data_IF_456593554208
#
_entry.id   IF_456593554208
#
_cell.length_a   1.000
_cell.length_b   1.000
_cell.length_c   1.000
_cell.angle_alpha   90.00
_cell.angle_beta   90.00
_cell.angle_gamma   90.00
#
_symmetry.space_group_name_H-M   'P 1'
#
loop_
_entity.id
_entity.type
_entity.pdbx_description
1 polymer ?
#
# COMPACT_ATOMS: atom_id res chain seq x y z
N UNK A 1 1.79 10.33 8.42
CA UNK A 1 2.11 9.39 9.59
C UNK A 1 3.84 9.16 8.96
N UNK A 2 4.22 8.97 10.06
CA UNK A 2 6.04 9.09 10.02
C UNK A 2 6.22 7.09 10.87
N UNK A 3 6.75 6.36 10.19
CA UNK A 3 6.98 5.24 10.90
C UNK A 3 8.71 5.02 10.66
N UNK A 4 9.08 5.41 12.10
CA UNK A 4 10.52 5.00 12.09
C UNK A 4 11.38 5.22 13.92
N UNK A 5 11.87 4.28 14.41
CA UNK A 5 12.51 4.26 15.59
C UNK A 5 13.50 6.12 16.06
N UNK A 6 13.95 6.56 15.18
CA UNK A 6 14.15 7.70 15.18
C UNK A 6 13.63 8.93 14.23
N UNK A 7 12.81 9.75 14.64
CA UNK A 7 12.00 10.93 14.03
C UNK A 7 12.08 12.20 15.24
N UNK A 8 12.61 13.34 14.24
CA UNK A 8 12.90 14.51 15.10
C UNK A 8 11.37 14.93 14.35
N UNK A 9 10.66 15.56 15.07
CA UNK A 9 9.60 16.16 14.79
C UNK A 9 10.06 17.97 14.43
N UNK A 10 11.05 18.12 15.08
CA UNK A 10 11.80 20.02 14.36
C UNK A 10 11.80 19.48 12.99
N UNK A 11 12.42 18.56 12.51
CA UNK A 11 12.19 18.60 10.86
C UNK A 11 11.14 18.78 9.90
N UNK A 12 9.97 19.43 11.06
CA UNK A 12 8.43 19.36 10.14
C UNK A 12 7.98 20.68 10.53
N UNK A 13 7.33 21.39 9.63
CA UNK A 13 6.42 22.39 9.64
C UNK A 13 5.16 22.05 11.23
N UNK A 14 5.40 23.01 11.56
CA UNK A 14 4.26 23.35 13.00
C UNK A 14 2.88 22.96 12.37
N UNK A 15 2.32 23.58 11.73
CA UNK A 15 0.77 23.19 11.13
C UNK A 15 0.87 21.75 10.69
N UNK A 16 1.72 20.94 10.42
CA UNK A 16 1.69 19.57 9.87
C UNK A 16 1.06 18.50 11.03
N UNK A 17 0.04 18.30 10.85
CA UNK A 17 -0.10 16.75 11.85
C UNK A 17 -0.15 15.97 11.58
N UNK A 18 1.46 14.89 12.57
CA UNK A 18 2.35 14.02 12.52
C UNK A 18 1.35 13.08 13.16
N UNK A 19 1.85 11.49 13.17
CA UNK A 19 1.77 10.35 13.86
C UNK A 19 2.40 9.63 13.04
N UNK A 20 3.46 9.68 14.37
CA UNK A 20 4.65 8.57 14.71
C UNK A 20 4.21 7.46 15.33
N UNK A 21 4.86 6.67 14.80
CA UNK A 21 4.66 5.06 14.73
C UNK A 21 6.70 4.52 15.03
N UNK A 22 6.71 3.80 16.17
CA UNK A 22 7.84 3.06 16.23
C UNK A 22 7.98 1.42 15.85
N UNK A 23 8.93 0.79 15.80
CA UNK A 23 8.61 -0.58 15.10
C UNK A 23 7.39 -1.97 16.29
N UNK A 24 7.20 -0.88 17.48
CA UNK A 24 6.90 -2.21 18.33
C UNK A 24 5.51 -1.54 18.32
N UNK A 25 4.67 -0.88 17.75
CA UNK A 25 3.36 -0.22 17.45
C UNK A 25 3.25 -1.26 15.82
N UNK A 26 3.85 -1.06 15.29
CA UNK A 26 3.63 -1.80 13.95
C UNK A 26 3.96 -3.26 14.51
N UNK A 27 4.66 -4.16 15.43
CA UNK A 27 4.25 -5.76 15.78
C UNK A 27 3.20 -5.43 16.42
N UNK A 28 3.08 -4.57 17.39
CA UNK A 28 1.50 -4.88 17.95
C UNK A 28 0.14 -5.34 17.56
N UNK A 29 0.40 -5.60 15.47
CA UNK A 29 -0.78 -5.47 15.16
C UNK A 29 -0.79 -7.02 14.63
N UNK A 30 0.20 -7.53 15.44
CA UNK A 30 -0.19 -8.85 15.03
C UNK A 30 -0.34 -10.12 13.86
N UNK A 31 0.07 -9.01 13.20
CA UNK A 31 0.70 -10.06 11.80
C UNK A 31 1.60 -10.52 11.35
N UNK A 32 2.01 -11.33 10.34
CA UNK A 32 3.39 -12.13 9.89
C UNK A 32 4.23 -11.67 9.00
N UNK A 33 5.58 -10.62 9.32
CA UNK A 33 5.88 -9.79 8.47
C UNK A 33 7.19 -10.73 8.14
N UNK A 34 7.08 -10.68 6.32
CA UNK A 34 8.09 -11.53 5.66
C UNK A 34 9.67 -11.85 6.16
N UNK A 35 9.98 -10.94 6.74
CA UNK A 35 11.52 -11.15 7.69
C UNK A 35 11.28 -10.69 9.16
N UNK A 36 12.60 -10.91 9.50
CA UNK A 36 12.62 -10.89 11.08
C UNK A 36 12.36 -9.29 11.11
N UNK A 37 12.84 -8.11 10.47
CA UNK A 37 12.58 -6.83 10.33
C UNK A 37 10.93 -6.36 9.40
N UNK A 38 10.36 -5.57 9.98
CA UNK A 38 9.23 -4.86 9.20
C UNK A 38 9.14 -4.33 7.74
N UNK A 39 10.72 -3.51 7.24
CA UNK A 39 11.16 -3.09 6.56
C UNK A 39 12.62 -3.59 5.95
N UNK A 40 12.99 -4.03 4.80
CA UNK A 40 12.11 -4.09 3.77
C UNK A 40 10.69 -5.14 3.49
N UNK A 41 9.81 -4.95 3.00
CA UNK A 41 8.83 -5.61 2.80
C UNK A 41 7.39 -5.96 3.09
N UNK A 42 7.23 -5.20 4.40
CA UNK A 42 5.63 -5.26 5.22
C UNK A 42 5.87 -3.53 5.39
N UNK A 43 6.00 -2.80 4.20
CA UNK A 43 5.22 -1.38 4.16
C UNK A 43 3.92 -1.15 4.63
N UNK A 44 2.94 -2.29 4.35
CA UNK A 44 1.71 -2.32 4.14
C UNK A 44 0.90 -2.11 5.73
N UNK A 45 1.99 -2.23 6.65
CA UNK A 45 1.45 -2.40 8.20
C UNK A 45 1.35 -1.18 8.49
N UNK A 46 2.29 -0.04 8.01
CA UNK A 46 2.10 1.20 8.37
C UNK A 46 0.54 2.03 8.06
N UNK A 47 0.25 1.74 7.05
CA UNK A 47 -1.14 2.03 6.57
C UNK A 47 -2.28 1.56 7.45
N UNK A 48 -1.84 0.42 7.26
CA UNK A 48 -2.73 -0.84 8.73
C UNK A 48 -3.14 -0.22 10.00
N UNK A 49 -2.07 0.16 10.52
CA UNK A 49 -2.12 0.84 11.96
C UNK A 49 -2.60 1.88 11.69
N UNK A 50 -2.38 3.36 11.01
CA UNK A 50 -2.96 4.37 10.72
C UNK A 50 -4.74 4.02 10.93
N UNK A 51 -5.10 3.44 9.58
CA UNK A 51 -6.72 2.86 9.18
C UNK A 51 -7.16 2.73 10.50
N UNK A 52 -6.18 1.58 11.36
CA UNK A 52 -6.98 0.81 12.92
C UNK A 52 -7.00 2.03 14.04
N UNK A 53 -6.36 3.30 13.95
CA UNK A 53 -6.33 4.43 15.11
C UNK A 53 -7.28 5.56 14.24
N UNK A 54 -7.42 4.93 12.70
CA UNK A 54 -8.46 6.34 12.50
C UNK A 54 -9.80 5.62 11.21
N UNK A 55 -10.20 4.52 11.40
CA UNK A 55 -11.37 4.23 10.72
C UNK A 55 -12.29 4.93 10.03
N UNK A 56 -12.22 6.60 10.57
CA UNK A 56 -13.19 6.96 9.96
C UNK A 56 -12.94 8.06 8.23
N UNK A 57 -11.87 7.73 8.17
CA UNK A 57 -10.96 8.17 6.64
C UNK A 57 -12.55 7.27 5.39
N UNK A 58 -12.24 7.73 4.78
CA UNK A 58 -13.18 6.91 3.33
C UNK A 58 -11.48 6.61 2.32
N UNK A 59 -10.69 7.36 2.30
CA UNK A 59 -9.50 6.86 1.32
C UNK A 59 -8.65 7.36 2.60
N UNK A 60 -7.71 6.41 2.23
CA UNK A 60 -6.02 6.43 3.07
C UNK A 60 -4.81 6.60 2.00
N UNK A 61 -4.41 7.70 1.81
CA UNK A 61 -2.71 7.89 1.01
C UNK A 61 -1.86 7.25 1.27
N UNK A 62 -0.89 6.54 1.31
CA UNK A 62 0.26 5.86 1.44
C UNK A 62 1.25 5.96 -0.11
N UNK A 63 2.22 6.95 0.63
CA UNK A 63 3.63 7.64 -0.12
C UNK A 63 4.85 7.14 0.55
N UNK A 64 5.46 6.77 -0.12
CA UNK A 64 7.35 6.72 0.09
C UNK A 64 7.87 7.32 0.79
N UNK A 65 8.77 7.76 1.24
CA UNK A 65 9.47 9.18 1.65
C UNK A 65 10.00 9.34 0.65
N UNK A 66 10.85 8.50 0.00
CA UNK A 66 11.53 8.75 -1.60
C UNK A 66 10.67 8.98 -2.85
N UNK A 67 9.58 9.06 -2.50
CA UNK A 67 8.88 9.65 -3.83
C UNK A 67 8.83 11.22 -4.14
N UNK A 68 8.88 11.44 -5.40
CA UNK A 68 9.23 12.78 -5.59
C UNK A 68 7.88 13.00 -7.31
N UNK A 69 7.02 13.46 -6.66
CA UNK A 69 5.66 14.31 -7.36
C UNK A 69 6.88 15.18 -8.06
N UNK A 70 6.32 15.82 -9.47
CA UNK A 70 7.26 16.58 -10.08
C UNK A 70 5.44 17.91 -10.40
N UNK A 71 4.43 17.52 -9.78
CA UNK A 71 3.34 18.13 -10.09
C UNK A 71 2.82 18.64 -8.74
N UNK A 72 1.67 19.15 -8.61
CA UNK A 72 0.81 19.58 -7.62
C UNK A 72 -0.09 18.37 -6.65
N UNK A 73 0.70 17.69 -5.74
CA UNK A 73 -0.39 16.53 -4.66
C UNK A 73 -1.57 16.93 -4.37
N UNK A 74 -2.27 18.70 -4.36
CA UNK A 74 -3.67 18.45 -4.19
C UNK A 74 -4.57 18.29 -5.34
N UNK A 75 -3.52 18.49 -6.76
CA UNK A 75 -4.21 18.14 -7.84
C UNK A 75 -4.32 16.92 -8.41
N UNK A 76 -3.35 16.33 -8.05
CA UNK A 76 -3.32 14.59 -8.35
C UNK A 76 -4.50 14.13 -7.01
N UNK A 77 -4.60 14.10 -5.96
CA UNK A 77 -5.58 13.98 -5.08
C UNK A 77 -7.51 14.01 -5.12
N UNK A 78 -7.02 15.52 -5.63
CA UNK A 78 -8.63 15.56 -6.49
C UNK A 78 -8.97 15.38 -7.55
N UNK A 79 -8.11 14.73 -8.46
CA UNK A 79 -8.50 14.52 -9.73
C UNK A 79 -8.92 12.41 -9.56
N UNK A 80 -8.07 12.35 -8.33
CA UNK A 80 -8.37 10.87 -8.04
C UNK A 80 -9.93 10.69 -7.12
N UNK A 81 -9.88 11.62 -6.22
CA UNK A 81 -11.49 11.37 -5.70
C UNK A 81 -12.35 12.10 -6.86
N UNK A 82 -12.04 12.50 -7.85
CA UNK A 82 -13.65 12.83 -8.80
C UNK A 82 -13.69 12.17 -9.41
N UNK A 83 -12.75 11.82 -10.38
CA UNK A 83 -12.45 10.46 -11.46
C UNK A 83 -12.64 8.89 -10.96
N UNK A 84 -12.08 8.67 -9.73
CA UNK A 84 -11.45 7.26 -9.62
C UNK A 84 -12.38 7.23 -8.07
N UNK A 85 -12.94 7.86 -7.40
CA UNK A 85 -14.08 7.34 -5.90
C UNK A 85 -14.53 6.14 -5.96
N UNK A 86 -14.67 5.63 -7.30
CA UNK A 86 -15.32 4.03 -7.31
C UNK A 86 -14.43 3.38 -7.10
N UNK A 87 -13.32 2.99 -6.61
CA UNK A 87 -12.14 2.33 -7.13
C UNK A 87 -11.51 2.46 -5.64
N UNK A 88 -11.99 0.83 -5.15
CA UNK A 88 -10.93 0.45 -3.71
C UNK A 88 -9.07 0.82 -3.39
N UNK A 89 -9.01 0.38 -4.49
CA UNK A 89 -7.31 0.27 -4.52
C UNK A 89 -7.15 1.60 -6.08
N UNK A 90 -5.78 2.04 -5.37
CA UNK A 90 -5.02 2.61 -6.78
C UNK A 90 -3.69 2.67 -6.60
N UNK A 91 -3.02 2.38 -7.47
CA UNK A 91 -1.63 1.24 -7.41
C UNK A 91 -1.12 1.31 -8.71
N UNK A 92 0.38 1.69 -9.03
CA UNK A 92 0.66 1.47 -10.17
C UNK A 92 1.03 0.11 -10.60
N UNK A 93 1.42 -0.54 -11.71
CA UNK A 93 1.92 -1.92 -12.60
C UNK A 93 0.74 -2.44 -12.08
N UNK A 94 -0.26 -2.74 -11.84
CA UNK A 94 -0.94 -3.78 -11.52
C UNK A 94 -0.79 -4.98 -12.36
N UNK A 95 -0.51 -5.85 -12.48
CA UNK A 95 -0.53 -7.28 -13.25
C UNK A 95 -0.52 -8.65 -12.65
N UNK A 96 -1.22 -9.62 -13.37
CA UNK A 96 -1.38 -10.58 -12.67
C UNK A 96 0.29 -11.66 -13.08
N UNK A 97 -0.03 -12.43 -12.39
CA UNK A 97 1.42 -13.64 -12.71
C UNK A 97 0.97 -14.19 -14.02
N UNK A 98 2.13 -14.43 -15.01
CA UNK A 98 2.44 -14.44 -16.77
C UNK A 98 3.77 -14.74 -16.59
N UNK A 99 3.68 -15.25 -17.82
CA UNK A 99 5.01 -15.12 -18.84
C UNK A 99 5.44 -13.99 -18.69
N UNK A 100 4.98 -12.90 -19.13
CA UNK A 100 5.56 -11.57 -19.26
C UNK A 100 6.39 -11.30 -17.92
N UNK A 101 5.93 -11.80 -16.83
CA UNK A 101 6.64 -11.14 -15.35
C UNK A 101 7.11 -12.62 -14.59
N UNK A 102 7.13 -13.94 -14.81
CA UNK A 102 7.89 -14.44 -14.05
C UNK A 102 8.99 -14.67 -13.69
N UNK A 103 9.35 -14.30 -13.49
CA UNK A 103 11.24 -13.80 -13.37
C UNK A 103 10.87 -12.28 -12.35
N UNK A 104 10.16 -11.47 -11.77
CA UNK A 104 10.33 -10.78 -11.04
C UNK A 104 10.72 -11.44 -9.64
N UNK A 105 11.24 -10.94 -9.27
CA UNK A 105 11.92 -11.28 -7.76
C UNK A 105 11.11 -11.59 -6.64
N UNK A 106 10.18 -10.76 -6.30
CA UNK A 106 9.40 -11.30 -5.41
C UNK A 106 7.97 -11.99 -5.74
N UNK A 107 7.99 -12.76 -6.29
CA UNK A 107 7.40 -13.84 -6.65
C UNK A 107 7.74 -15.34 -5.71
N UNK A 108 8.97 -14.61 -5.37
CA UNK A 108 9.43 -16.19 -4.59
C UNK A 108 9.21 -15.81 -3.14
N UNK A 109 8.75 -14.85 -2.78
CA UNK A 109 8.57 -14.57 -1.60
C UNK A 109 6.36 -14.19 -1.52
N UNK A 110 6.03 -14.66 -2.16
CA UNK A 110 4.54 -15.07 -2.01
C UNK A 110 3.99 -16.51 -1.29
N UNK A 111 4.75 -17.32 -0.86
CA UNK A 111 4.91 -18.47 -0.26
C UNK A 111 3.49 -18.44 0.27
N UNK A 112 3.24 -17.40 1.60
CA UNK A 112 2.41 -17.87 2.20
C UNK A 112 0.88 -16.86 2.23
N UNK A 113 0.70 -15.88 1.43
CA UNK A 113 -0.14 -15.62 0.49
C UNK A 113 -1.39 -15.37 0.96
N UNK A 114 -1.61 -17.12 0.68
CA UNK A 114 -2.76 -17.75 0.78
C UNK A 114 -3.45 -18.28 -0.87
N UNK A 115 -2.45 -17.64 -1.48
CA UNK A 115 -2.95 -18.26 -3.06
C UNK A 115 -1.85 -19.07 -3.92
N UNK A 116 -1.89 -19.81 -4.96
CA UNK A 116 -1.45 -20.64 -5.63
C UNK A 116 -0.46 -19.60 -6.85
N UNK A 117 0.70 -19.45 -7.21
CA UNK A 117 1.31 -18.39 -8.08
C UNK A 117 0.73 -18.01 -8.89
N UNK A 118 -0.27 -18.28 -9.70
CA UNK A 118 -1.04 -17.92 -11.04
C UNK A 118 -1.82 -17.67 -10.14
N UNK A 119 -2.90 -16.80 -9.00
CA UNK A 119 -3.68 -16.44 -9.08
C UNK A 119 -2.88 -14.96 -8.17
N UNK A 120 -1.85 -15.00 -7.68
CA UNK A 120 -0.91 -13.53 -7.36
C UNK A 120 -1.08 -12.82 -8.49
N UNK A 121 -1.22 -11.47 -7.62
CA UNK A 121 -1.30 -9.99 -8.96
C UNK A 121 -0.08 -9.38 -7.86
N UNK A 122 0.72 -9.16 -8.63
CA UNK A 122 1.82 -7.77 -8.43
C UNK A 122 1.47 -6.20 -8.31
N UNK A 123 1.19 -5.23 -7.32
CA UNK A 123 1.58 -3.77 -7.70
C UNK A 123 3.20 -3.39 -7.31
N UNK A 124 2.95 -2.18 -8.05
CA UNK A 124 4.26 -1.26 -7.42
C UNK A 124 3.74 0.00 -6.57
N UNK A 125 4.01 0.12 -5.57
CA UNK A 125 3.19 0.18 -4.53
C UNK A 125 3.71 1.73 -3.71
N UNK A 126 4.88 2.12 -4.26
CA UNK A 126 5.32 3.33 -3.58
C UNK A 126 4.43 4.32 -3.52
N UNK A 127 3.64 4.48 -3.83
CA UNK A 127 2.47 5.30 -4.25
C UNK A 127 0.82 4.88 -4.55
N UNK A 128 0.13 4.74 -3.24
CA UNK A 128 -1.15 4.05 -3.31
C UNK A 128 -2.28 4.73 -2.61
N UNK A 129 -3.87 3.87 -3.01
CA UNK A 129 -4.38 4.92 -2.26
C UNK A 129 -5.43 3.45 -2.01
N UNK A 130 -6.02 4.07 -0.49
CA UNK A 130 -6.47 2.48 0.31
C UNK A 130 -8.20 3.11 0.49
N UNK A 131 -9.11 2.51 -0.05
CA UNK A 131 -10.31 2.95 0.93
C UNK A 131 -10.65 2.38 1.88
N UNK A 132 -11.40 2.38 2.75
CA UNK A 132 -12.07 2.16 4.03
C UNK A 132 -12.21 0.53 4.13
N UNK A 133 -12.68 0.51 3.03
CA UNK A 133 -13.10 -1.38 2.77
C UNK A 133 -11.91 -2.47 2.44
N UNK A 134 -11.16 -1.66 1.83
CA UNK A 134 -9.86 -2.70 1.51
C UNK A 134 -8.89 -2.61 2.13
N UNK A 135 -8.54 -1.72 3.35
CA UNK A 135 -7.58 -1.60 4.71
C UNK A 135 -8.66 -2.75 5.56
N UNK A 136 -9.74 -2.73 5.81
CA UNK A 136 -10.72 -3.28 6.59
C UNK A 136 -10.08 -5.16 6.34
N UNK A 137 -10.16 -5.22 4.89
CA UNK A 137 -10.04 -6.33 4.41
C UNK A 137 -9.01 -7.04 4.64
N UNK A 138 -7.81 -5.73 4.27
CA UNK A 138 -6.31 -6.53 4.57
C UNK A 138 -6.38 -6.98 5.86
N UNK A 139 -6.63 -5.96 7.00
CA UNK A 139 -6.80 -6.43 8.46
C UNK A 139 -6.69 -7.56 8.94
N UNK A 140 -8.46 -8.29 8.46
CA UNK A 140 -8.72 -9.21 8.27
C UNK A 140 -7.82 -10.13 7.93
N UNK A 141 -7.40 -10.43 6.75
CA UNK A 141 -6.29 -11.09 5.62
C UNK A 141 -5.00 -11.63 6.29
N UNK A 142 -4.55 -10.42 6.81
CA UNK A 142 -3.25 -10.42 7.76
C UNK A 142 -3.52 -10.90 9.23
N UNK A 143 -4.81 -11.00 9.81
CA UNK A 143 -5.13 -11.92 10.78
C UNK A 143 -4.63 -13.09 11.10
N UNK A 144 -5.54 -13.70 9.80
CA UNK A 144 -5.63 -14.98 9.47
C UNK A 144 -3.77 -15.63 9.39
N UNK A 145 -3.06 -14.64 9.54
CA UNK A 145 -1.52 -15.02 9.73
C UNK A 145 -0.93 -15.14 7.72
N UNK A 146 -1.75 -15.04 6.87
CA UNK A 146 -0.80 -14.41 5.51
C UNK A 146 0.06 -13.54 5.63
N UNK A 147 1.23 -14.23 4.93
CA UNK A 147 2.33 -13.05 4.67
C UNK A 147 2.86 -13.22 3.33
N UNK A 148 3.36 -12.47 2.77
CA UNK A 148 3.91 -12.03 1.59
C UNK A 148 4.92 -10.58 1.14
N UNK A 149 5.55 -10.50 0.41
CA UNK A 149 6.30 -9.01 -0.08
C UNK A 149 4.94 -7.81 -0.11
N UNK A 150 4.95 -7.32 0.11
CA UNK A 150 4.00 -6.30 0.15
C UNK A 150 3.17 -5.72 -0.88
N UNK A 151 4.28 -6.16 -2.37
CA UNK A 151 3.98 -5.36 -3.37
C UNK A 151 3.54 -6.95 -4.18
N UNK A 152 2.99 -7.85 -3.58
CA UNK A 152 2.25 -9.20 -4.08
C UNK A 152 1.36 -9.25 -3.30
N UNK A 153 1.59 -9.20 -1.54
CA UNK A 153 0.09 -9.55 -0.78
C UNK A 153 -0.97 -8.22 -0.47
N UNK A 154 -0.47 -7.20 -0.85
CA UNK A 154 -1.81 -6.11 -1.01
C UNK A 154 -2.65 -6.80 -2.07
N UNK A 155 -2.10 -6.78 -3.34
CA UNK A 155 -2.52 -6.97 -4.62
C UNK A 155 -3.19 -7.79 -5.03
N UNK A 156 -2.77 -9.07 -4.20
CA UNK A 156 -3.21 -10.69 -4.20
C UNK A 156 -4.64 -11.00 -3.57
N UNK A 157 -4.50 -10.35 -2.34
CA UNK A 157 -5.66 -10.01 -1.05
C UNK A 157 -6.74 -9.20 -1.71
N UNK A 158 -6.20 -8.22 -2.00
CA UNK A 158 -7.38 -7.53 -2.46
C UNK A 158 -8.22 -7.76 -4.01
N UNK A 159 -7.42 -7.84 -5.17
CA UNK A 159 -7.88 -8.64 -5.99
C UNK A 159 -8.77 -9.69 -6.34
N UNK A 160 -7.98 -11.04 -5.58
CA UNK A 160 -8.87 -12.28 -5.45
C UNK A 160 -10.07 -12.18 -4.59
N UNK A 161 -10.43 -11.16 -3.83
CA UNK A 161 -11.49 -10.87 -2.80
C UNK A 161 -12.44 -9.73 -3.60
N UNK A 162 -12.46 -9.63 -4.73
CA UNK A 162 -13.45 -8.40 -5.55
C UNK A 162 -13.08 -7.52 -5.27
N UNK A 163 -12.24 -6.70 -4.40
CA UNK A 163 -11.85 -5.31 -4.13
C UNK A 163 -11.52 -4.88 -5.55
N UNK A 164 -12.27 -3.70 -6.37
CA UNK A 164 -11.83 -2.91 -7.41
C UNK A 164 -10.52 -2.14 -7.34
N UNK A 165 -9.14 -2.61 -8.25
CA UNK A 165 -8.04 -1.74 -8.33
C UNK A 165 -7.80 -1.06 -9.59
N UNK A 166 -7.15 -0.11 -9.59
CA UNK A 166 -7.21 0.29 -10.81
C UNK A 166 -5.62 0.85 -10.63
N UNK A 167 -5.47 1.28 -12.11
CA UNK A 167 -3.91 1.26 -12.33
C UNK A 167 -3.27 2.60 -12.16
N UNK A 168 -2.89 3.31 -11.33
CA UNK A 168 -2.56 5.08 -11.32
C UNK A 168 -1.71 5.09 -12.79
N UNK A 169 -0.41 4.28 -13.26
CA UNK A 169 0.57 4.53 -13.51
C UNK A 169 -0.33 4.98 -15.27
N UNK A 170 -1.30 4.36 -15.63
CA UNK A 170 -2.02 4.45 -17.45
C UNK A 170 -2.28 6.12 -17.26
N UNK A 171 -2.92 6.69 -16.43
CA UNK A 171 -3.27 7.37 -16.25
C UNK A 171 -2.19 8.89 -15.86
N UNK A 172 -1.44 8.77 -15.30
CA UNK A 172 -0.01 9.23 -15.36
C UNK A 172 0.60 9.36 -16.27
N UNK A 173 0.90 8.70 -17.52
CA UNK A 173 1.50 8.66 -18.82
C UNK A 173 1.11 9.88 -19.28
N UNK A 174 -0.29 10.11 -19.34
CA UNK A 174 -1.08 11.21 -19.95
C UNK A 174 -1.12 12.57 -19.29
N UNK A 175 -0.54 12.56 -18.06
CA UNK A 175 -0.46 13.85 -17.08
C UNK A 175 1.02 14.50 -17.49
N UNK A 176 2.22 13.83 -17.65
CA UNK A 176 3.42 14.27 -17.81
C UNK A 176 3.94 14.27 -19.15
N UNK A 177 2.88 14.21 -20.30
CA UNK A 177 3.33 14.59 -21.79
C UNK A 177 3.31 15.79 -21.92
N UNK A 178 2.74 17.05 -21.20
CA UNK A 178 2.66 18.27 -21.42
C UNK A 178 3.76 19.37 -20.80
#
# INVERSE_FOLDING_TARGET
VVASNSFDRSALPDNVNVRHYVSEDLAALGYTPIENTLIPGSPHFIPLRFFLDNPHYRHYWFVEYDVVFTGRWSTLMEDCDSNLDGYDFLSCHIEKYGEGNKDWPWWYRSNDCGYTLEKCVKGFNPICRYSNRALALLDSYMKEGHSAHSEVMVTTCLHNHGISGFPLCVNLDGVFDD
#
